data_IF_963421260671
#
_entry.id   IF_963421260671
#
_cell.length_a   1.000
_cell.length_b   1.000
_cell.length_c   1.000
_cell.angle_alpha   90.00
_cell.angle_beta   90.00
_cell.angle_gamma   90.00
#
_symmetry.space_group_name_H-M   'P 1'
#
loop_
_entity.id
_entity.type
_entity.pdbx_description
1 polymer ?
#
# COMPACT_ATOMS: atom_id res chain seq x y z
N UNK A 1 26.24 9.99 16.51
CA UNK A 1 27.55 10.65 15.71
C UNK A 1 26.71 10.43 14.46
N UNK A 2 26.50 11.58 13.36
CA UNK A 2 26.11 11.16 11.51
C UNK A 2 27.13 10.82 10.78
N UNK A 3 26.49 9.58 10.57
CA UNK A 3 27.19 8.72 9.58
C UNK A 3 27.69 9.19 8.63
N UNK A 4 29.11 8.84 7.90
CA UNK A 4 29.55 9.73 7.13
C UNK A 4 29.15 9.59 5.79
N UNK A 5 28.97 10.18 4.68
CA UNK A 5 28.38 9.85 3.45
C UNK A 5 29.09 9.16 2.59
N UNK A 6 28.49 7.73 2.22
CA UNK A 6 29.56 6.99 1.27
C UNK A 6 29.57 7.86 -0.19
N UNK A 7 30.36 8.07 -0.76
CA UNK A 7 30.86 8.40 -2.00
C UNK A 7 30.23 9.84 -2.64
N UNK A 8 30.53 10.96 -1.91
CA UNK A 8 29.75 12.28 -1.89
C UNK A 8 29.45 12.36 -3.42
N UNK A 9 30.94 12.66 -3.68
CA UNK A 9 30.82 13.14 -5.56
C UNK A 9 29.48 12.08 -6.12
N UNK A 10 29.86 10.93 -6.62
CA UNK A 10 28.72 10.25 -7.20
C UNK A 10 27.20 11.26 -6.68
N UNK A 11 26.70 10.92 -5.43
CA UNK A 11 25.83 11.37 -4.77
C UNK A 11 25.18 12.48 -5.35
N UNK A 12 26.22 14.12 -5.70
CA UNK A 12 26.25 15.24 -6.16
C UNK A 12 26.33 15.16 -7.59
N UNK A 13 26.60 14.05 -8.17
CA UNK A 13 26.28 14.12 -9.74
C UNK A 13 25.12 13.96 -10.29
N UNK A 14 24.51 12.66 -9.52
CA UNK A 14 23.34 11.69 -9.15
C UNK A 14 22.23 13.03 -9.22
N UNK A 15 22.20 13.86 -8.20
CA UNK A 15 20.94 14.89 -7.42
C UNK A 15 21.50 16.09 -8.79
N UNK A 16 22.45 16.12 -9.48
CA UNK A 16 22.52 17.28 -10.18
C UNK A 16 21.75 17.07 -11.68
N UNK A 17 22.22 15.47 -12.17
CA UNK A 17 21.10 14.64 -13.63
C UNK A 17 19.56 14.89 -12.80
N UNK A 18 19.02 14.70 -11.76
CA UNK A 18 17.54 14.76 -11.25
C UNK A 18 17.23 16.09 -11.48
N UNK A 19 17.78 17.18 -10.67
CA UNK A 19 17.67 18.32 -11.33
C UNK A 19 17.45 19.24 -12.30
N UNK A 20 18.79 18.39 -13.18
CA UNK A 20 17.95 18.98 -14.62
C UNK A 20 17.16 18.08 -15.14
N UNK A 21 16.56 16.97 -15.14
CA UNK A 21 15.75 16.58 -15.68
C UNK A 21 16.43 15.10 -16.30
N UNK A 22 17.29 14.87 -16.83
CA UNK A 22 18.32 14.21 -17.32
C UNK A 22 18.61 12.99 -16.41
N UNK A 23 17.50 11.94 -16.15
CA UNK A 23 17.79 11.00 -15.19
C UNK A 23 17.00 9.55 -15.80
N UNK A 24 17.08 8.66 -15.46
CA UNK A 24 16.36 7.44 -15.02
C UNK A 24 15.84 6.87 -13.96
N UNK A 25 15.80 5.46 -13.93
CA UNK A 25 15.13 4.82 -13.02
C UNK A 25 16.34 4.48 -12.13
N UNK A 26 17.17 4.22 -12.75
CA UNK A 26 18.67 3.64 -12.02
C UNK A 26 19.17 4.72 -11.78
N UNK A 27 19.40 5.91 -11.79
CA UNK A 27 19.64 6.80 -11.19
C UNK A 27 18.80 7.27 -9.76
N UNK A 28 17.79 7.35 -9.81
CA UNK A 28 16.82 6.98 -8.12
C UNK A 28 16.46 5.98 -8.17
N UNK A 29 16.99 4.56 -8.05
CA UNK A 29 17.56 3.28 -7.55
C UNK A 29 18.72 3.73 -6.82
N UNK A 30 19.96 4.30 -7.19
CA UNK A 30 21.41 4.94 -6.91
C UNK A 30 21.18 6.01 -5.58
N UNK A 31 19.98 6.62 -5.88
CA UNK A 31 20.01 7.36 -5.24
C UNK A 31 19.58 6.90 -3.32
N UNK A 32 18.24 5.77 -3.93
CA UNK A 32 18.07 5.50 -2.67
C UNK A 32 18.94 4.46 -1.95
N UNK A 33 19.81 4.27 -2.61
CA UNK A 33 20.82 3.20 -2.15
C UNK A 33 21.93 3.79 -1.16
N UNK A 34 21.92 5.24 -1.64
CA UNK A 34 23.37 5.52 -1.21
C UNK A 34 22.37 6.21 0.07
N UNK A 35 21.26 6.56 0.03
CA UNK A 35 20.77 7.96 1.25
C UNK A 35 20.10 6.93 2.32
N UNK A 36 19.64 5.39 2.02
CA UNK A 36 18.74 5.05 2.81
C UNK A 36 19.61 4.63 3.93
N UNK A 37 20.85 4.24 4.75
CA UNK A 37 21.35 4.32 5.20
C UNK A 37 21.52 5.45 6.71
N UNK A 38 20.94 6.67 6.29
CA UNK A 38 20.97 8.06 6.52
C UNK A 38 19.16 8.37 7.13
N UNK A 39 18.53 7.61 7.05
CA UNK A 39 16.90 7.57 7.41
C UNK A 39 16.82 7.04 8.65
N UNK A 40 15.58 7.56 9.53
CA UNK A 40 15.29 6.89 10.71
C UNK A 40 14.83 5.88 10.19
N UNK A 41 15.10 4.49 11.41
CA UNK A 41 13.81 3.78 11.46
C UNK A 41 12.24 4.01 11.21
N UNK A 42 12.09 3.30 10.01
CA UNK A 42 10.04 3.03 9.95
C UNK A 42 10.22 4.70 9.10
N UNK A 43 10.57 5.21 8.84
CA UNK A 43 10.36 5.84 7.75
C UNK A 43 9.52 5.47 6.32
N UNK A 44 8.75 6.54 5.71
CA UNK A 44 8.33 5.95 4.35
C UNK A 44 9.44 6.19 3.34
N UNK A 45 10.55 6.74 3.34
CA UNK A 45 11.56 7.11 2.48
C UNK A 45 12.42 5.63 2.44
N UNK A 46 12.81 5.52 4.42
CA UNK A 46 13.46 4.11 4.05
C UNK A 46 12.41 3.27 3.93
N UNK A 47 11.44 2.70 4.09
CA UNK A 47 10.70 1.90 3.74
C UNK A 47 10.34 1.65 1.62
N UNK A 48 10.60 2.62 1.37
CA UNK A 48 10.73 2.62 -0.76
C UNK A 48 12.19 2.33 -0.75
N UNK A 49 12.95 3.03 -0.17
CA UNK A 49 14.62 2.10 -0.19
C UNK A 49 15.17 0.88 0.28
N UNK A 50 14.23 0.32 0.78
CA UNK A 50 14.45 -0.55 1.52
C UNK A 50 14.05 -1.79 0.37
N UNK A 51 12.92 -1.24 -0.08
CA UNK A 51 11.44 -1.92 -1.09
C UNK A 51 12.37 -2.72 -2.35
N UNK A 52 12.88 -1.25 -2.87
CA UNK A 52 13.88 -1.23 -3.94
C UNK A 52 14.94 -2.19 -4.02
N UNK A 53 15.68 -1.79 -3.08
CA UNK A 53 17.14 -2.52 -2.77
C UNK A 53 17.64 -3.68 -2.62
N UNK A 54 16.51 -4.19 -1.22
CA UNK A 54 16.59 -5.32 -0.83
C UNK A 54 15.25 -6.66 -0.46
N UNK A 55 15.18 -7.56 -1.61
CA UNK A 55 14.43 -8.36 -1.47
C UNK A 55 14.05 -8.67 -0.10
N UNK A 56 15.27 -9.26 0.58
CA UNK A 56 14.74 -9.76 2.07
C UNK A 56 14.18 -8.74 2.99
N UNK A 57 14.51 -7.47 2.60
CA UNK A 57 14.15 -6.05 3.39
C UNK A 57 12.67 -6.12 3.18
N UNK A 58 12.13 -6.57 1.79
CA UNK A 58 10.34 -5.92 1.78
C UNK A 58 9.64 -6.70 2.66
N UNK A 59 10.16 -7.93 3.03
CA UNK A 59 9.65 -9.06 4.38
C UNK A 59 9.30 -8.29 5.64
N UNK A 60 9.84 -7.26 5.89
CA UNK A 60 9.19 -5.74 6.89
C UNK A 60 8.55 -4.85 6.54
N UNK A 61 8.36 -4.10 7.36
CA UNK A 61 8.23 -2.76 7.23
C UNK A 61 6.28 -2.37 6.83
N UNK A 62 6.62 -1.15 6.35
CA UNK A 62 4.80 -0.75 6.39
C UNK A 62 4.12 -1.10 5.35
N UNK A 63 4.58 -1.67 4.12
CA UNK A 63 4.00 -2.37 2.87
C UNK A 63 3.19 -3.56 3.53
N UNK A 64 4.30 -4.48 4.38
CA UNK A 64 4.40 -5.45 4.67
C UNK A 64 3.14 -5.87 5.94
N UNK A 65 3.67 -4.82 6.96
CA UNK A 65 2.49 -5.06 7.96
C UNK A 65 1.37 -4.21 7.33
N UNK A 66 0.90 -3.40 6.23
CA UNK A 66 -0.39 -2.92 6.19
C UNK A 66 -0.90 -3.94 5.16
N UNK A 67 -0.69 -4.39 4.32
CA UNK A 67 -1.48 -5.83 3.88
C UNK A 67 -1.43 -6.98 4.38
N UNK A 68 -0.89 -6.91 5.36
CA UNK A 68 -1.27 -8.55 6.36
C UNK A 68 -1.91 -7.75 7.52
N UNK A 69 -2.41 -6.84 7.89
CA UNK A 69 -3.56 -6.46 8.50
C UNK A 69 -4.89 -6.26 7.78
N UNK A 70 -4.56 -5.86 6.69
CA UNK A 70 -5.92 -6.11 5.17
C UNK A 70 -6.14 -7.82 5.03
N UNK A 71 -5.04 -8.32 5.06
CA UNK A 71 -5.04 -9.83 4.46
C UNK A 71 -6.59 -10.63 6.16
N UNK A 72 -5.51 -10.28 6.90
CA UNK A 72 -6.28 -10.34 8.72
C UNK A 72 -7.77 -10.17 8.65
N UNK A 73 -7.74 -8.98 7.92
CA UNK A 73 -9.57 -8.56 8.03
C UNK A 73 -10.17 -9.13 7.67
N UNK A 74 -10.05 -9.10 5.86
CA UNK A 74 -10.55 -10.10 5.14
C UNK A 74 -10.62 -11.89 5.87
N UNK A 75 -9.28 -12.60 6.20
CA UNK A 75 -9.65 -13.88 6.52
C UNK A 75 -10.53 -13.74 7.84
N UNK A 76 -10.68 -12.52 9.11
CA UNK A 76 -11.84 -12.71 9.94
C UNK A 76 -13.33 -12.47 9.65
N UNK A 77 -13.51 -11.11 8.30
CA UNK A 77 -14.08 -11.45 7.62
C UNK A 77 -14.90 -12.48 7.28
N UNK A 78 -13.97 -13.33 5.76
CA UNK A 78 -14.57 -14.85 6.01
C UNK A 78 -15.46 -15.77 6.98
N UNK A 79 -14.19 -16.16 8.20
CA UNK A 79 -14.18 -16.89 9.29
C UNK A 79 -15.86 -16.65 10.24
N UNK A 80 -15.45 -15.72 10.47
CA UNK A 80 -16.23 -15.33 11.68
C UNK A 80 -17.58 -14.23 11.03
N UNK A 81 -17.89 -13.38 10.14
CA UNK A 81 -18.84 -12.29 9.51
C UNK A 81 -19.69 -13.34 8.79
N UNK A 82 -19.24 -13.47 7.72
CA UNK A 82 -19.96 -14.12 6.25
C UNK A 82 -19.99 -15.44 6.86
N UNK A 83 -19.30 -16.92 7.50
CA UNK A 83 -20.17 -17.81 8.02
C UNK A 83 -20.57 -17.47 9.68
N UNK A 84 -20.90 -15.97 9.65
CA UNK A 84 -21.81 -16.25 10.90
C UNK A 84 -21.45 -16.78 12.14
N UNK A 85 -20.26 -17.27 12.10
CA UNK A 85 -19.56 -18.26 13.80
C UNK A 85 -18.88 -16.93 14.42
N UNK A 86 -19.51 -17.11 15.56
CA UNK A 86 -19.23 -16.37 17.11
C UNK A 86 -18.30 -16.29 17.23
N UNK A 87 -17.23 -15.50 17.34
CA UNK A 87 -15.69 -15.70 18.85
C UNK A 87 -16.02 -15.42 19.97
N UNK A 88 -15.39 -16.83 19.88
CA UNK A 88 -15.18 -17.39 21.60
C UNK A 88 -13.98 -16.66 22.01
N UNK A 89 -14.00 -15.66 23.21
CA UNK A 89 -12.79 -15.32 23.64
C UNK A 89 -12.52 -16.60 25.13
N UNK A 90 -13.36 -16.91 25.29
CA UNK A 90 -13.12 -17.68 26.70
C UNK A 90 -12.29 -19.09 26.43
N UNK A 91 -12.09 -19.73 24.88
CA UNK A 91 -11.51 -20.36 24.41
C UNK A 91 -9.65 -19.92 23.98
N UNK A 92 -9.10 -20.49 23.75
CA UNK A 92 -7.82 -20.84 22.51
C UNK A 92 -8.38 -20.56 20.78
N UNK A 93 -8.11 -19.05 20.32
CA UNK A 93 -8.21 -18.75 19.46
C UNK A 93 -7.05 -18.38 18.63
N UNK A 94 -7.14 -18.13 17.16
CA UNK A 94 -6.04 -18.44 16.05
C UNK A 94 -4.96 -17.40 16.27
N UNK A 95 -3.60 -17.06 16.69
CA UNK A 95 -3.26 -15.51 16.72
C UNK A 95 -3.22 -14.35 15.97
N UNK A 96 -3.57 -14.91 15.40
CA UNK A 96 -4.01 -13.64 13.75
C UNK A 96 -4.85 -12.83 14.48
N UNK A 97 -5.67 -13.44 14.93
CA UNK A 97 -6.80 -12.37 15.69
C UNK A 97 -6.82 -11.39 16.62
N UNK A 98 -5.53 -12.10 17.89
CA UNK A 98 -5.07 -10.85 18.30
C UNK A 98 -4.12 -9.43 17.20
N UNK A 99 -3.23 -9.77 16.60
CA UNK A 99 -2.83 -9.29 15.30
C UNK A 99 -3.57 -8.27 14.35
N UNK A 100 -4.64 -8.84 14.40
CA UNK A 100 -5.42 -8.28 13.43
C UNK A 100 -6.57 -6.80 15.06
N UNK A 101 -6.94 -7.46 15.83
CA UNK A 101 -6.94 -6.34 17.20
C UNK A 101 -6.06 -5.37 16.79
N UNK A 102 -4.37 -5.66 17.12
CA UNK A 102 -3.67 -4.42 17.14
C UNK A 102 -3.61 -3.54 15.65
N UNK A 103 -3.68 -4.32 14.90
CA UNK A 103 -3.95 -3.45 13.93
C UNK A 103 -5.14 -2.66 13.33
N UNK A 104 -6.27 -2.99 13.64
CA UNK A 104 -7.31 -2.36 13.92
C UNK A 104 -7.61 -1.74 14.90
N UNK A 105 -7.02 -1.31 15.72
CA UNK A 105 -6.94 -0.50 16.68
C UNK A 105 -6.10 0.42 16.53
N UNK A 106 -5.24 0.65 15.47
CA UNK A 106 -4.77 1.85 14.89
C UNK A 106 -4.98 2.86 13.90
N UNK A 107 -5.60 2.12 13.34
CA UNK A 107 -6.97 2.22 11.69
C UNK A 107 -8.12 2.82 12.40
N UNK A 108 -8.16 2.98 13.42
CA UNK A 108 -10.04 2.61 13.85
C UNK A 108 -10.10 4.54 14.07
N UNK A 109 -11.39 5.15 13.96
CA UNK A 109 -11.32 6.67 14.17
C UNK A 109 -11.35 6.79 15.89
N UNK A 110 -10.26 6.99 15.70
CA UNK A 110 -9.89 7.27 17.68
C UNK A 110 -10.87 8.47 18.41
N UNK A 111 -11.61 9.26 17.76
CA UNK A 111 -12.48 10.29 18.14
C UNK A 111 -14.08 9.24 18.35
N UNK A 112 -14.27 8.20 17.71
CA UNK A 112 -15.40 7.77 18.08
C UNK A 112 -14.76 6.74 18.86
N UNK A 113 -13.62 6.47 19.25
CA UNK A 113 -12.80 5.19 20.33
C UNK A 113 -13.07 6.05 21.52
N UNK A 114 -12.68 7.01 21.82
CA UNK A 114 -13.11 7.81 22.79
C UNK A 114 -14.46 8.35 23.16
N UNK A 115 -15.22 8.99 22.12
CA UNK A 115 -16.88 9.16 22.59
C UNK A 115 -17.71 7.77 22.93
N UNK A 116 -17.44 7.22 22.46
CA UNK A 116 -18.76 5.82 22.50
C UNK A 116 -17.40 4.81 23.89
N UNK A 117 -16.08 4.96 23.70
CA UNK A 117 -15.99 3.59 24.20
C UNK A 117 -15.14 4.11 25.49
N UNK A 118 -14.49 5.55 25.31
CA UNK A 118 -13.70 5.74 26.37
C UNK A 118 -12.32 5.40 26.69
N UNK A 119 -12.08 4.81 24.99
CA UNK A 119 -10.30 4.99 25.29
C UNK A 119 -9.69 5.21 23.92
N UNK A 120 -8.67 5.96 24.39
CA UNK A 120 -7.66 6.36 22.91
C UNK A 120 -7.10 4.97 22.23
N UNK A 121 -6.22 5.27 20.92
CA UNK A 121 -5.62 4.39 20.64
C UNK A 121 -4.65 3.60 21.20
N UNK A 122 -3.90 4.08 22.40
CA UNK A 122 -2.35 3.97 22.48
C UNK A 122 -3.26 3.11 23.93
N UNK A 123 -4.64 3.31 24.59
CA UNK A 123 -5.22 2.79 25.62
C UNK A 123 -5.41 1.49 25.24
N UNK A 124 -6.27 0.98 24.26
CA UNK A 124 -6.98 -0.05 23.64
C UNK A 124 -6.01 -0.46 23.44
N UNK A 125 -4.86 -0.46 22.81
CA UNK A 125 -3.73 -1.28 22.42
C UNK A 125 -2.89 -1.62 23.96
N UNK A 126 -3.04 -0.78 25.01
CA UNK A 126 -2.17 -1.36 26.19
C UNK A 126 -3.14 -2.81 26.84
N UNK A 127 -4.39 -2.25 26.56
CA UNK A 127 -5.18 -3.30 27.08
C UNK A 127 -5.44 -4.27 26.27
N UNK A 128 -5.08 -4.44 25.15
CA UNK A 128 -5.21 -5.91 24.36
C UNK A 128 -3.92 -6.64 24.40
N UNK A 129 -2.52 -5.53 24.76
CA UNK A 129 -1.57 -6.47 25.10
C UNK A 129 -1.67 -7.14 26.34
N UNK A 130 -2.05 -6.64 27.44
CA UNK A 130 -2.15 -7.05 28.88
C UNK A 130 -2.57 -7.84 28.85
N UNK A 131 -4.00 -8.52 28.13
CA UNK A 131 -5.24 -9.21 28.44
C UNK A 131 -5.52 -10.42 27.84
N UNK A 132 -4.45 -10.52 26.54
CA UNK A 132 -3.89 -11.44 25.73
C UNK A 132 -2.48 -12.21 25.77
N UNK A 133 -2.69 -13.57 25.56
CA UNK A 133 -0.99 -14.33 26.10
C UNK A 133 -1.19 -15.19 23.88
N UNK A 134 -0.24 -14.86 23.28
CA UNK A 134 0.17 -15.58 22.26
C UNK A 134 1.19 -16.52 22.65
N UNK A 135 0.36 -17.86 21.99
CA UNK A 135 1.48 -19.34 22.25
C UNK A 135 2.56 -19.45 21.03
N UNK A 136 3.53 -18.75 21.01
CA UNK A 136 3.67 -18.88 19.22
C UNK A 136 4.40 -20.28 19.29
N UNK A 137 4.06 -21.43 20.03
CA UNK A 137 4.60 -23.11 19.27
C UNK A 137 3.53 -23.31 18.34
N UNK A 138 1.89 -23.17 19.02
CA UNK A 138 1.26 -23.23 18.50
C UNK A 138 -0.34 -22.56 17.84
N UNK A 139 0.47 -21.38 17.33
CA UNK A 139 0.20 -20.16 16.60
C UNK A 139 -1.36 -19.48 17.34
N UNK A 140 -1.71 -20.08 18.64
CA UNK A 140 -2.94 -19.87 19.25
C UNK A 140 -2.61 -18.17 19.89
N UNK A 141 -3.41 -17.96 20.69
CA UNK A 141 -4.16 -17.01 21.20
C UNK A 141 -5.24 -16.76 22.76
N UNK A 142 -5.08 -16.34 23.66
CA UNK A 142 -6.17 -16.71 24.63
C UNK A 142 -5.90 -15.62 25.74
N UNK A 143 -6.79 -15.16 26.04
CA UNK A 143 -6.91 -14.14 27.23
C UNK A 143 -6.68 -14.12 28.64
N UNK A 144 -5.95 -13.53 29.06
CA UNK A 144 -5.15 -13.19 30.72
C UNK A 144 -6.35 -13.58 31.41
N UNK A 145 -6.84 -14.40 32.46
CA UNK A 145 -7.44 -14.29 33.91
C UNK A 145 -9.11 -13.64 33.58
N UNK A 146 -10.20 -13.55 32.95
CA UNK A 146 -10.77 -13.24 32.59
C UNK A 146 -11.29 -12.00 32.81
N UNK A 147 -10.24 -10.96 32.44
CA UNK A 147 -10.12 -9.75 32.67
C UNK A 147 -10.56 -8.89 31.47
N UNK A 148 -11.27 -9.61 30.46
CA UNK A 148 -11.98 -8.57 29.36
C UNK A 148 -13.03 -7.54 29.83
N UNK A 149 -13.54 -6.90 30.51
CA UNK A 149 -14.48 -6.08 30.77
C UNK A 149 -14.72 -5.78 29.56
N UNK A 150 -16.54 -5.56 29.99
CA UNK A 150 -17.63 -5.30 29.18
C UNK A 150 -16.84 -4.05 28.11
N UNK A 151 -16.29 -2.56 28.43
CA UNK A 151 -15.84 -1.92 27.41
C UNK A 151 -14.66 -2.86 26.21
N UNK A 152 -13.76 -3.28 26.71
CA UNK A 152 -12.50 -3.75 26.22
C UNK A 152 -13.66 -4.66 24.88
N UNK A 153 -14.61 -5.90 25.46
CA UNK A 153 -15.00 -5.93 24.51
C UNK A 153 -15.94 -5.65 23.17
N UNK A 154 -17.10 -4.59 23.73
CA UNK A 154 -17.01 -3.58 22.89
C UNK A 154 -16.42 -2.75 22.27
N UNK A 155 -15.31 -2.57 22.86
CA UNK A 155 -13.60 -1.96 21.77
C UNK A 155 -13.83 -2.92 20.37
N UNK A 156 -14.07 -3.87 21.20
CA UNK A 156 -12.77 -4.86 19.48
C UNK A 156 -14.09 -5.39 18.90
N UNK A 157 -15.28 -5.70 19.63
CA UNK A 157 -16.43 -5.86 18.42
C UNK A 157 -16.63 -4.73 17.65
N UNK A 158 -16.57 -3.43 18.26
CA UNK A 158 -16.35 -1.66 17.20
C UNK A 158 -14.97 -1.77 16.25
N UNK A 159 -13.80 -2.16 16.25
CA UNK A 159 -12.47 -2.26 15.49
C UNK A 159 -12.76 -3.15 14.45
N UNK A 160 -13.61 -4.52 14.84
CA UNK A 160 -13.54 -5.66 14.08
C UNK A 160 -15.08 -5.47 13.34
N UNK A 161 -15.84 -4.66 13.05
CA UNK A 161 -17.04 -4.53 12.56
C UNK A 161 -16.97 -4.09 11.15
N UNK A 162 -15.71 -3.40 10.53
CA UNK A 162 -15.28 -2.91 9.45
C UNK A 162 -14.10 -3.25 8.92
N UNK A 163 -13.71 -3.09 7.79
CA UNK A 163 -12.28 -3.51 6.74
C UNK A 163 -12.17 -2.06 6.20
N UNK A 164 -10.85 -1.74 7.23
CA UNK A 164 -10.20 -0.69 6.87
C UNK A 164 -9.17 -0.55 5.32
N UNK A 165 -9.19 0.06 3.99
CA UNK A 165 -8.46 0.17 3.24
C UNK A 165 -7.59 1.67 3.27
N UNK A 166 -6.48 1.62 3.19
CA UNK A 166 -5.72 2.74 3.23
C UNK A 166 -4.42 2.77 2.46
N UNK A 167 -4.03 3.23 1.93
CA UNK A 167 -2.79 3.10 1.55
C UNK A 167 -1.75 3.58 3.13
N UNK A 168 -0.62 1.89 2.51
CA UNK A 168 0.21 2.17 4.10
C UNK A 168 1.18 3.37 3.56
N UNK A 169 1.24 4.49 2.66
CA UNK A 169 1.70 5.48 2.75
C UNK A 169 1.34 6.26 1.50
N UNK A 170 1.09 7.35 1.46
CA UNK A 170 1.68 8.33 0.33
C UNK A 170 3.20 8.71 -0.34
N UNK A 171 3.05 8.88 -1.76
CA UNK A 171 4.37 9.38 -2.24
C UNK A 171 4.37 10.67 -1.82
N UNK A 172 4.06 11.72 -1.48
CA UNK A 172 4.51 12.76 -0.72
C UNK A 172 4.93 13.01 0.42
N UNK A 173 5.25 11.95 1.54
CA UNK A 173 5.60 12.07 2.38
C UNK A 173 6.92 11.14 2.21
N UNK A 174 7.32 10.28 1.28
CA UNK A 174 8.62 9.81 0.79
C UNK A 174 9.39 10.86 -0.06
N UNK A 175 8.42 12.08 -0.56
CA UNK A 175 9.37 13.03 -0.95
C UNK A 175 9.98 14.09 -0.11
N UNK A 176 9.10 14.36 0.94
CA UNK A 176 9.08 15.35 1.99
C UNK A 176 10.39 14.52 2.70
N UNK A 177 10.45 13.21 3.02
CA UNK A 177 11.25 12.73 3.97
C UNK A 177 12.71 12.35 3.23
N UNK A 178 12.89 12.27 1.91
CA UNK A 178 13.85 12.22 1.13
C UNK A 178 14.46 13.55 1.49
N UNK A 179 13.73 14.75 0.92
CA UNK A 179 14.81 16.07 1.50
C UNK A 179 14.97 16.45 3.11
N UNK A 180 14.13 15.86 3.70
CA UNK A 180 15.06 16.13 4.87
C UNK A 180 15.93 15.11 5.25
N UNK A 181 16.49 13.86 4.60
CA UNK A 181 17.26 12.82 4.95
C UNK A 181 18.71 14.16 4.04
N UNK A 182 18.44 14.40 3.10
CA UNK A 182 19.78 15.30 2.27
C UNK A 182 19.94 16.62 3.28
N UNK A 183 18.89 16.92 3.85
CA UNK A 183 19.37 18.34 4.13
C UNK A 183 19.97 17.96 6.06
N UNK A 184 19.63 16.85 6.57
CA UNK A 184 20.05 16.48 7.59
C UNK A 184 21.63 15.82 7.51
N UNK A 185 22.18 15.34 5.95
CA UNK A 185 23.24 14.83 5.76
C UNK A 185 23.71 16.50 5.02
N UNK A 186 23.23 17.61 5.02
CA UNK A 186 24.26 18.76 4.43
C UNK A 186 24.36 18.30 3.10
N UNK A 187 23.53 17.75 2.17
CA UNK A 187 23.58 17.57 0.76
C UNK A 187 23.03 18.42 0.13
N UNK A 188 23.64 19.33 -0.70
CA UNK A 188 23.32 20.62 -1.82
C UNK A 188 22.40 20.54 -2.73
N UNK A 189 20.92 21.08 -2.51
CA UNK A 189 19.97 20.73 -4.10
C UNK A 189 19.40 21.95 -4.12
N UNK A 190 18.93 22.55 -5.34
CA UNK A 190 17.87 23.18 -5.56
C UNK A 190 16.61 22.39 -5.13
N UNK A 191 15.93 23.40 -4.24
CA UNK A 191 14.43 22.72 -3.81
C UNK A 191 13.33 22.95 -4.72
N UNK A 192 13.16 24.01 -5.75
CA UNK A 192 12.37 24.25 -6.63
C UNK A 192 12.96 23.59 -7.68
N UNK A 193 13.72 22.98 -8.07
CA UNK A 193 14.26 22.14 -9.05
C UNK A 193 14.04 21.23 -8.96
N UNK A 194 14.27 20.24 -8.04
CA UNK A 194 13.70 19.30 -7.39
C UNK A 194 11.89 19.29 -7.60
N UNK A 195 11.63 20.32 -6.51
CA UNK A 195 9.72 19.72 -7.10
C UNK A 195 9.59 19.27 -8.18
N UNK A 196 9.83 20.16 -9.09
CA UNK A 196 9.77 20.30 -10.41
C UNK A 196 9.94 18.86 -11.12
N UNK A 197 10.51 18.05 -10.69
CA UNK A 197 10.93 16.27 -11.10
C UNK A 197 10.40 15.40 -10.12
N UNK A 198 9.35 16.10 -8.76
CA UNK A 198 8.72 15.21 -7.91
C UNK A 198 7.71 14.06 -8.24
N UNK A 199 7.24 14.10 -9.27
CA UNK A 199 6.24 13.54 -10.84
C UNK A 199 7.18 12.07 -11.05
N UNK A 200 8.60 12.96 -12.17
CA UNK A 200 9.40 11.89 -12.34
C UNK A 200 9.29 10.84 -11.55
N UNK A 201 10.21 11.51 -10.40
CA UNK A 201 10.59 10.91 -9.55
C UNK A 201 9.66 9.55 -8.91
N UNK A 202 8.71 9.68 -8.86
CA UNK A 202 7.32 9.25 -8.51
C UNK A 202 7.13 7.94 -9.51
N UNK A 203 7.28 8.36 -10.55
CA UNK A 203 7.11 7.54 -11.53
C UNK A 203 8.08 6.37 -11.64
N UNK A 204 9.09 6.71 -11.33
CA UNK A 204 10.29 5.70 -11.37
C UNK A 204 10.30 4.87 -9.91
N UNK A 205 10.09 5.37 -8.82
CA UNK A 205 9.49 4.54 -8.27
C UNK A 205 8.46 3.88 -7.74
N UNK A 206 7.44 4.16 -8.57
CA UNK A 206 6.41 2.96 -9.15
C UNK A 206 6.68 2.12 -9.93
N UNK A 207 7.45 2.30 -11.03
CA UNK A 207 8.04 1.04 -11.78
C UNK A 207 8.98 0.15 -11.08
N UNK A 208 9.55 0.67 -10.23
CA UNK A 208 11.01 -0.12 -9.08
C UNK A 208 10.24 -1.07 -8.26
N UNK A 209 8.97 -0.63 -7.81
CA UNK A 209 8.31 -0.95 -6.69
C UNK A 209 7.04 -2.55 -7.37
N UNK A 210 6.61 -1.96 -8.46
CA UNK A 210 5.70 -2.19 -9.58
C UNK A 210 6.47 -4.08 -9.68
N UNK A 211 5.30 -4.98 -9.92
CA UNK A 211 6.08 -6.48 -10.10
C UNK A 211 7.08 -7.14 -9.19
N UNK A 212 7.10 -6.30 -8.31
CA UNK A 212 7.63 -7.06 -6.65
C UNK A 212 7.06 -8.43 -6.24
N UNK A 213 7.86 -8.80 -5.26
CA UNK A 213 7.34 -9.96 -4.31
C UNK A 213 7.98 -9.76 -3.66
N UNK A 214 7.29 -10.35 -2.25
CA UNK A 214 7.16 -10.58 -1.12
C UNK A 214 6.65 -11.32 -0.15
N UNK A 215 7.16 -11.98 1.13
CA UNK A 215 6.48 -12.49 1.83
C UNK A 215 5.57 -12.32 2.96
N UNK A 216 4.75 -12.48 3.50
CA UNK A 216 3.73 -11.96 4.52
C UNK A 216 3.59 -12.34 6.04
N UNK A 217 3.78 -12.17 6.95
CA UNK A 217 4.23 -12.85 8.74
C UNK A 217 3.37 -14.41 8.65
N UNK A 218 2.71 -14.70 7.67
CA UNK A 218 2.08 -16.16 8.31
C UNK A 218 2.80 -17.38 6.64
N UNK A 219 3.54 -16.26 6.05
CA UNK A 219 4.16 -17.24 4.97
C UNK A 219 4.21 -17.00 3.77
N UNK A 220 2.87 -16.83 3.70
CA UNK A 220 2.28 -16.16 2.21
C UNK A 220 2.79 -15.52 0.98
N UNK A 221 2.71 -15.60 -0.10
CA UNK A 221 3.06 -14.78 -0.99
C UNK A 221 2.49 -13.08 -1.38
N UNK A 222 3.17 -11.98 -0.97
CA UNK A 222 2.51 -11.15 -1.90
C UNK A 222 2.96 -10.66 -2.90
N UNK A 223 2.21 -9.70 -3.73
CA UNK A 223 3.03 -9.54 -5.32
C UNK A 223 2.81 -7.30 -4.98
N UNK A 224 3.17 -6.79 -5.71
CA UNK A 224 2.91 -5.29 -5.89
C UNK A 224 2.42 -5.17 -7.23
N UNK A 225 1.45 -4.35 -8.00
CA UNK A 225 1.04 -4.62 -8.93
C UNK A 225 0.98 -2.59 -8.98
N UNK A 226 1.19 -2.04 -10.34
CA UNK A 226 1.13 -0.47 -10.81
C UNK A 226 -0.51 -0.52 -11.37
N UNK A 227 -1.65 0.30 -10.62
CA UNK A 227 -2.78 -0.10 -11.35
C UNK A 227 -2.98 1.89 -11.12
N UNK A 228 -4.46 1.83 -11.66
CA UNK A 228 -5.47 3.20 -10.92
C UNK A 228 -6.70 2.75 -9.90
N UNK A 229 -7.24 3.94 -9.30
CA UNK A 229 -8.55 3.60 -8.41
C UNK A 229 -9.20 3.24 -9.23
N UNK A 230 -9.53 3.14 -10.37
CA UNK A 230 -10.91 2.98 -11.59
C UNK A 230 -10.20 1.72 -12.30
N UNK A 231 -10.40 1.00 -12.85
CA UNK A 231 -9.82 -0.03 -13.98
C UNK A 231 -10.63 0.46 -15.28
N UNK A 232 -10.95 1.43 -15.65
CA UNK A 232 -11.66 2.11 -16.47
C UNK A 232 -12.22 3.06 -16.23
N UNK A 233 -12.77 4.04 -17.35
CA UNK A 233 -13.57 5.25 -16.99
C UNK A 233 -14.83 5.74 -18.43
N UNK A 234 -15.98 5.78 -18.06
CA UNK A 234 -17.05 5.96 -18.63
C UNK A 234 -16.58 7.30 -19.81
N UNK A 235 -16.52 6.95 -20.74
CA UNK A 235 -16.72 8.17 -22.11
C UNK A 235 -17.87 8.66 -22.51
N UNK A 236 -18.86 8.09 -22.65
CA UNK A 236 -20.45 8.46 -22.65
C UNK A 236 -21.31 7.23 -21.60
N UNK A 237 -22.55 7.40 -21.85
CA UNK A 237 -23.23 6.33 -21.10
C UNK A 237 -23.94 6.59 -19.70
N UNK A 238 -24.24 5.20 -19.23
CA UNK A 238 -24.62 5.00 -17.76
C UNK A 238 -24.37 3.12 -17.48
N UNK A 239 -23.91 2.70 -16.71
CA UNK A 239 -23.73 1.55 -16.06
C UNK A 239 -24.89 1.10 -15.41
N UNK A 240 -24.94 -0.22 -15.36
CA UNK A 240 -26.12 -0.39 -14.11
C UNK A 240 -25.25 -0.74 -12.99
N UNK A 241 -25.51 -0.48 -11.91
CA UNK A 241 -24.77 -0.89 -10.73
C UNK A 241 -25.39 -2.56 -10.44
N UNK A 242 -24.76 -2.79 -9.48
CA UNK A 242 -25.21 -3.97 -8.77
C UNK A 242 -26.49 -3.77 -8.11
N UNK A 243 -26.97 -2.29 -7.22
CA UNK A 243 -28.53 -1.61 -6.74
C UNK A 243 -29.15 -1.88 -7.57
N UNK A 244 -28.81 -1.98 -9.27
CA UNK A 244 -30.06 -1.83 -10.35
C UNK A 244 -30.31 -0.43 -10.62
N UNK A 245 -29.24 0.93 -9.81
CA UNK A 245 -29.21 2.12 -10.37
C UNK A 245 -28.10 2.65 -11.25
N UNK A 246 -28.50 3.34 -12.35
CA UNK A 246 -28.06 3.62 -13.53
C UNK A 246 -26.34 4.83 -12.83
N UNK A 247 -25.65 4.82 -12.81
CA UNK A 247 -24.67 5.78 -12.95
C UNK A 247 -23.42 5.78 -14.33
N UNK A 248 -23.45 7.40 -14.17
CA UNK A 248 -22.18 7.76 -15.07
C UNK A 248 -21.20 8.03 -14.82
N UNK A 249 -20.43 6.88 -13.21
CA UNK A 249 -19.34 7.21 -12.92
C UNK A 249 -18.65 5.46 -12.86
N UNK A 250 -17.00 5.21 -13.22
CA UNK A 250 -16.03 6.37 -13.20
C UNK A 250 -16.33 7.51 -14.16
N UNK A 251 -16.18 8.32 -14.40
CA UNK A 251 -15.48 9.31 -15.56
C UNK A 251 -13.66 9.64 -15.54
N UNK A 252 -13.28 9.40 -14.70
CA UNK A 252 -11.90 9.14 -14.54
C UNK A 252 -10.83 7.64 -14.06
N UNK A 253 -10.09 7.43 -14.57
CA UNK A 253 -9.32 6.32 -13.85
C UNK A 253 -8.72 6.56 -12.23
N UNK A 254 -8.74 7.75 -11.88
CA UNK A 254 -8.77 8.33 -10.80
C UNK A 254 -7.02 8.83 -10.60
N UNK A 255 -6.21 7.70 -9.76
CA UNK A 255 -4.72 8.30 -9.44
C UNK A 255 -3.52 7.57 -10.30
N UNK A 256 -2.72 7.36 -10.08
CA UNK A 256 -1.72 6.10 -10.02
C UNK A 256 -1.61 5.22 -8.94
N UNK A 257 -1.35 4.33 -8.25
CA UNK A 257 -1.39 3.66 -7.13
C UNK A 257 -0.56 2.14 -7.37
N UNK A 258 0.33 1.91 -6.13
CA UNK A 258 0.63 0.64 -5.77
C UNK A 258 -0.13 -0.54 -5.13
N UNK A 259 -0.97 -1.43 -5.83
CA UNK A 259 -1.77 -2.61 -5.09
C UNK A 259 -1.18 -3.51 -4.60
N UNK A 260 -0.84 -3.94 -3.61
CA UNK A 260 -0.63 -4.96 -2.76
C UNK A 260 -1.53 -6.35 -3.10
N UNK A 261 -1.26 -7.36 -3.93
CA UNK A 261 -1.89 -8.64 -4.25
C UNK A 261 -1.15 -9.87 -3.31
N UNK A 262 -2.43 -10.31 -2.58
CA UNK A 262 -2.32 -11.45 -2.08
C UNK A 262 -3.63 -12.50 -2.19
N UNK A 263 -2.90 -13.54 -1.53
CA UNK A 263 -4.07 -14.74 -1.42
C UNK A 263 -4.49 -15.44 -0.18
N UNK A 264 -5.68 -15.77 0.11
CA UNK A 264 -6.66 -16.03 1.45
C UNK A 264 -6.36 -17.50 1.07
N UNK A 265 -5.81 -18.36 1.67
CA UNK A 265 -6.82 -19.75 1.73
C UNK A 265 -7.57 -19.89 2.24
N UNK A 266 -8.73 -20.89 1.51
CA UNK A 266 -10.05 -21.13 2.48
C UNK A 266 -9.99 -22.49 2.19
N UNK A 267 -11.08 -22.69 2.85
CA UNK A 267 -10.67 -24.63 3.20
C UNK A 267 -11.64 -24.92 2.30
N UNK A 268 -11.42 -25.98 1.71
CA UNK A 268 -11.80 -26.56 0.48
C UNK A 268 -12.48 -25.94 -0.59
N UNK A 269 -11.94 -24.24 -0.66
CA UNK A 269 -12.21 -23.85 -1.96
C UNK A 269 -10.67 -22.96 -2.68
N UNK A 270 -11.14 -22.75 -4.07
CA UNK A 270 -9.52 -21.87 -4.30
C UNK A 270 -9.35 -20.45 -3.48
N UNK A 271 -8.47 -20.49 -3.33
CA UNK A 271 -7.56 -19.25 -2.73
C UNK A 271 -8.41 -17.73 -3.12
N UNK A 272 -8.78 -17.11 -2.20
CA UNK A 272 -9.48 -15.81 -2.97
C UNK A 272 -8.37 -14.67 -2.88
N UNK A 273 -7.73 -14.31 -4.58
CA UNK A 273 -7.42 -13.25 -4.29
C UNK A 273 -7.55 -11.47 -3.87
N UNK A 274 -7.31 -11.10 -3.37
CA UNK A 274 -7.17 -9.32 -2.91
C UNK A 274 -6.11 -9.03 -3.41
N UNK A 275 -7.09 -7.96 -3.61
CA UNK A 275 -5.90 -6.47 -4.08
C UNK A 275 -6.36 -5.05 -2.84
N UNK A 276 -5.27 -5.01 -2.64
CA UNK A 276 -5.06 -3.40 -1.49
C UNK A 276 -4.26 -2.17 -2.04
N UNK A 277 -4.72 -1.06 -1.68
CA UNK A 277 -3.60 -0.19 -2.21
C UNK A 277 -2.65 -0.28 -1.20
N UNK A 278 -1.14 -0.26 -1.77
CA UNK A 278 -0.13 -0.19 -0.75
C UNK A 278 0.32 1.60 -0.67
N UNK A 279 0.61 2.00 -1.84
CA UNK A 279 1.59 3.63 -2.14
C UNK A 279 0.19 4.26 -3.19
N UNK A 280 -0.04 5.36 -2.65
CA UNK A 280 -1.42 6.62 -3.50
C UNK A 280 -0.43 7.34 -3.41
N UNK A 281 -1.12 7.67 -5.03
CA UNK A 281 -0.12 9.21 -5.52
C UNK A 281 -1.28 10.52 -5.86
N UNK A 282 -0.75 11.31 -6.63
CA UNK A 282 -1.64 12.37 -6.83
C UNK A 282 -1.15 11.98 -8.37
N UNK A 283 -1.12 11.03 -9.22
CA UNK A 283 -0.19 11.46 -10.84
C UNK A 283 -1.43 10.74 -11.42
N UNK A 284 -2.01 11.33 -11.69
CA UNK A 284 -3.28 11.90 -13.41
C UNK A 284 -2.89 10.67 -14.10
N UNK A 285 -3.42 9.81 -14.43
CA UNK A 285 -2.47 8.44 -15.63
C UNK A 285 -2.89 9.70 -17.02
N UNK A 286 -4.06 10.11 -17.74
CA UNK A 286 -3.40 10.92 -18.63
C UNK A 286 -2.00 11.66 -18.82
N UNK A 287 -1.93 12.39 -18.02
CA UNK A 287 -1.01 13.43 -17.66
C UNK A 287 0.43 12.61 -17.84
N UNK A 288 0.30 11.00 -16.88
CA UNK A 288 1.94 10.69 -16.83
C UNK A 288 1.94 9.04 -17.84
N UNK A 289 1.01 8.55 -18.18
CA UNK A 289 1.26 7.21 -19.18
C UNK A 289 1.02 7.94 -20.62
N UNK A 290 1.90 6.82 -21.06
CA UNK A 290 1.68 7.33 -22.84
C UNK A 290 0.59 6.69 -23.51
N UNK A 291 -0.09 7.69 -24.55
CA UNK A 291 -1.06 7.38 -25.10
C UNK A 291 -1.64 6.00 -25.77
N UNK A 292 -0.55 5.39 -25.80
CA UNK A 292 -0.54 3.76 -26.27
C UNK A 292 -1.07 2.96 -25.33
N UNK A 293 -1.12 3.42 -24.08
CA UNK A 293 -1.95 2.44 -23.08
C UNK A 293 -3.31 2.94 -23.10
N UNK A 294 -3.97 3.77 -23.34
CA UNK A 294 -5.31 3.94 -23.54
C UNK A 294 -6.20 3.01 -24.94
N UNK A 295 -6.69 2.07 -24.25
CA UNK A 295 -7.82 1.34 -25.30
C UNK A 295 -9.09 2.14 -24.93
N UNK A 296 -10.18 2.36 -26.21
CA UNK A 296 -11.48 2.47 -26.22
C UNK A 296 -11.48 0.78 -26.17
N UNK A 297 -12.87 0.34 -25.25
CA UNK A 297 -13.20 -0.54 -25.82
C UNK A 297 -15.29 -0.60 -25.89
N UNK A 298 -15.66 -1.12 -26.93
CA UNK A 298 -17.01 -1.56 -26.80
C UNK A 298 -17.79 -2.54 -26.05
N UNK A 299 -17.67 -2.25 -24.11
CA UNK A 299 -17.62 -3.43 -23.34
C UNK A 299 -18.74 -4.17 -23.99
N UNK A 300 -18.54 -5.68 -23.46
CA UNK A 300 -19.59 -6.89 -23.62
C UNK A 300 -20.99 -6.65 -22.89
N UNK A 301 -21.80 -7.35 -22.90
CA UNK A 301 -23.68 -7.11 -23.06
C UNK A 301 -23.66 -6.51 -21.62
N UNK A 302 -22.68 -6.87 -20.31
CA UNK A 302 -23.07 -6.11 -18.99
C UNK A 302 -22.94 -4.15 -18.97
N UNK A 303 -22.47 -4.08 -20.18
CA UNK A 303 -22.04 -2.47 -19.89
C UNK A 303 -22.97 -1.59 -20.82
N UNK A 304 -24.04 -2.30 -21.49
CA UNK A 304 -25.01 -1.87 -22.02
C UNK A 304 -24.21 -0.62 -23.45
N UNK A 305 -24.88 0.40 -24.13
CA UNK A 305 -24.31 0.51 -25.33
C UNK A 305 -23.24 2.12 -24.65
N UNK A 306 -22.49 1.56 -23.58
CA UNK A 306 -21.53 2.22 -23.12
C UNK A 306 -19.92 2.43 -24.21
N UNK A 307 -19.65 3.22 -24.33
CA UNK A 307 -17.92 3.66 -24.80
C UNK A 307 -17.53 3.62 -23.71
N UNK A 308 -16.49 2.62 -23.14
CA UNK A 308 -15.15 2.35 -21.71
C UNK A 308 -14.06 3.08 -22.35
N UNK A 309 -13.03 3.46 -21.77
CA UNK A 309 -11.87 3.69 -22.01
C UNK A 309 -10.73 2.74 -20.82
N UNK A 310 -10.12 1.93 -21.17
CA UNK A 310 -9.10 1.24 -20.15
C UNK A 310 -7.84 1.79 -20.68
N UNK A 311 -6.59 0.84 -19.29
CA UNK A 311 -5.44 1.44 -19.22
C UNK A 311 -4.89 -0.36 -19.81
N UNK A 312 -3.92 -0.54 -20.42
CA UNK A 312 -3.57 -1.54 -20.95
C UNK A 312 -2.53 -2.26 -20.46
N UNK A 313 -2.65 -2.12 -19.05
CA UNK A 313 -1.17 -2.81 -18.27
C UNK A 313 -0.62 -3.88 -18.55
N UNK A 314 0.87 -3.99 -18.24
CA UNK A 314 1.50 -5.11 -18.72
C UNK A 314 2.05 -5.22 -16.95
N UNK A 315 2.63 -6.88 -17.06
CA UNK A 315 3.22 -7.36 -15.95
C UNK A 315 4.47 -6.20 -15.81
N UNK A 316 5.24 -5.86 -16.91
CA UNK A 316 6.24 -5.09 -16.68
C UNK A 316 6.42 -3.64 -17.44
N UNK A 317 6.28 -2.82 -16.13
CA UNK A 317 6.24 -1.27 -16.94
C UNK A 317 7.56 -0.72 -16.77
N UNK A 318 7.92 0.29 -18.00
CA UNK A 318 8.60 0.97 -17.92
C UNK A 318 8.92 2.89 -18.41
N UNK A 319 9.50 3.65 -18.36
CA UNK A 319 9.74 4.86 -18.53
C UNK A 319 9.91 5.03 -19.82
N UNK A 320 9.60 5.86 -20.78
CA UNK A 320 9.95 6.23 -21.93
C UNK A 320 10.67 7.82 -21.76
N UNK A 321 11.71 8.15 -22.69
CA UNK A 321 12.50 9.50 -22.73
C UNK A 321 12.01 10.49 -21.89
N UNK A 322 10.56 10.34 -22.62
CA UNK A 322 10.04 11.85 -22.10
C UNK A 322 9.37 11.17 -20.48
N UNK A 323 9.59 10.59 -19.77
CA UNK A 323 9.01 10.11 -18.56
C UNK A 323 7.68 9.97 -18.26
N UNK A 324 7.11 8.97 -19.42
CA UNK A 324 6.19 8.32 -19.76
C UNK A 324 5.87 7.03 -19.61
N UNK A 325 4.64 6.52 -18.41
CA UNK A 325 4.83 5.24 -18.43
C UNK A 325 4.67 4.22 -19.61
N UNK A 326 5.12 2.82 -19.96
CA UNK A 326 4.81 2.58 -20.98
C UNK A 326 4.54 0.90 -20.92
N UNK A 327 4.38 0.28 -21.40
CA UNK A 327 4.39 -1.18 -21.14
C UNK A 327 5.77 -1.73 -21.66
N UNK A 328 6.71 -2.64 -21.17
CA UNK A 328 8.23 -2.96 -22.00
C UNK A 328 8.19 -3.67 -23.06
N UNK A 329 7.08 -4.28 -23.36
CA UNK A 329 7.36 -5.16 -24.53
C UNK A 329 6.66 -3.72 -25.96
N UNK A 330 6.31 -2.70 -25.62
CA UNK A 330 6.14 -1.97 -26.66
C UNK A 330 7.40 -1.04 -27.06
N UNK A 331 8.45 -1.14 -25.97
CA UNK A 331 9.85 -0.30 -26.04
C UNK A 331 10.94 -1.21 -26.80
N UNK A 332 10.38 -2.90 -27.10
CA UNK A 332 11.43 -3.97 -28.31
C UNK A 332 10.74 -3.79 -29.19
N UNK A 333 10.19 -2.62 -30.11
CA UNK A 333 9.75 -2.87 -31.09
C UNK A 333 10.35 -1.18 -32.08
#
# INVERSE_FOLDING_TARGET
MPLELKDPVKLHQIIGRIQAGAFDENDVDNLLMKLRAYAGEKTVFREVADFVAHSEERNRGLAQESITAFVHSIQYFQEYVSEKRPLDLSTSFPAYIYKLFLSQARLSDERRLKAEYKMSHATLIKKIESNFSIDKKTGTCSMRNNKGGVELLAALQFITSFIHSRAAFHIRDFHTELKDVMRAQRVTFDEAAWETQADRISLAILCLVSNTQFVLANGSQAGCKLQTENHFRLLNGQRRLPTGMMSSEPTSFGRLMILGEAAINRANEAPLRISFPLIDTDLDPHKHCDPTLFVQDQSPADFGDCNVEIINWAAAMSLTEDFKLVRTDSLLQ
#
